data_IF_062233274763
#
_entry.id   IF_062233274763
#
_cell.length_a   1.000
_cell.length_b   1.000
_cell.length_c   1.000
_cell.angle_alpha   90.00
_cell.angle_beta   90.00
_cell.angle_gamma   90.00
#
_symmetry.space_group_name_H-M   'P 1'
#
loop_
_entity.id
_entity.type
_entity.pdbx_description
1 polymer ?
#
# COMPACT_ATOMS: atom_id res chain seq x y z
N UNK A 1 11.13 -21.59 0.35
CA UNK A 1 12.01 -20.46 -0.17
C UNK A 1 11.71 -18.90 0.42
N UNK A 2 13.08 -18.50 0.58
CA UNK A 2 12.75 -17.37 1.58
C UNK A 2 13.39 -16.30 0.39
N UNK A 3 11.94 -14.99 0.71
CA UNK A 3 12.75 -13.83 -0.23
C UNK A 3 13.76 -13.06 0.36
N UNK A 4 14.87 -13.34 -0.19
CA UNK A 4 16.01 -12.29 0.24
C UNK A 4 15.77 -10.61 -0.43
N UNK A 5 14.82 -10.33 0.82
CA UNK A 5 14.60 -8.65 0.68
C UNK A 5 16.06 -7.75 0.96
N UNK A 6 16.95 -7.29 -0.12
CA UNK A 6 17.80 -6.82 -0.03
C UNK A 6 18.27 -5.48 0.59
N UNK A 7 16.97 -5.02 1.22
CA UNK A 7 16.74 -4.16 2.17
C UNK A 7 15.46 -4.26 3.36
N UNK A 8 15.55 -4.02 4.42
CA UNK A 8 14.39 -4.25 4.98
C UNK A 8 14.25 -3.01 6.26
N UNK A 9 12.83 -1.85 5.69
CA UNK A 9 13.07 -1.13 7.12
C UNK A 9 12.24 -0.80 8.01
N UNK A 10 12.07 -0.63 9.10
CA UNK A 10 11.27 -0.57 10.53
C UNK A 10 11.19 0.74 11.34
N UNK A 11 10.45 1.34 12.24
CA UNK A 11 10.50 2.60 12.50
C UNK A 11 10.34 3.90 12.65
N UNK A 12 10.40 3.92 10.54
CA UNK A 12 10.65 5.38 10.16
C UNK A 12 9.15 6.19 10.37
N UNK A 13 8.46 5.90 10.58
CA UNK A 13 7.24 6.62 11.11
C UNK A 13 6.93 6.94 12.40
N UNK A 14 7.82 6.98 13.32
CA UNK A 14 8.04 7.50 14.62
C UNK A 14 6.77 6.96 15.31
N UNK A 15 6.64 5.65 14.99
CA UNK A 15 5.00 5.51 15.69
C UNK A 15 3.61 5.57 15.65
N UNK A 16 3.60 6.83 14.33
CA UNK A 16 2.56 7.20 13.80
C UNK A 16 2.02 6.92 12.22
N UNK A 17 0.85 6.68 12.99
CA UNK A 17 0.01 6.28 11.66
C UNK A 17 0.10 7.34 10.94
N UNK A 18 -0.46 6.89 9.45
CA UNK A 18 -0.59 8.42 8.86
C UNK A 18 -2.39 8.48 9.19
N UNK A 19 -2.62 10.08 8.60
CA UNK A 19 -3.74 10.66 9.07
C UNK A 19 -3.82 11.41 7.71
N UNK A 20 -5.37 11.54 7.87
CA UNK A 20 -6.34 11.99 6.78
C UNK A 20 -5.35 12.93 6.46
N UNK A 21 -4.79 14.55 6.63
CA UNK A 21 -4.91 15.94 5.98
C UNK A 21 -3.01 16.33 6.58
N UNK A 22 -2.19 14.87 6.60
CA UNK A 22 -0.47 14.76 6.20
C UNK A 22 -0.43 14.34 4.97
N UNK A 23 -0.79 13.88 3.97
CA UNK A 23 -0.42 13.29 2.78
C UNK A 23 -0.74 15.13 2.18
N UNK A 24 -1.94 15.39 1.99
CA UNK A 24 -1.99 16.66 1.20
C UNK A 24 -1.31 18.06 1.71
N UNK A 25 -1.32 18.07 2.69
CA UNK A 25 -0.49 19.15 3.40
C UNK A 25 0.58 19.34 2.79
N UNK A 26 1.26 17.76 3.35
CA UNK A 26 3.11 17.54 3.28
C UNK A 26 3.10 17.75 1.71
N UNK A 27 2.22 17.32 0.88
CA UNK A 27 2.15 17.20 -0.65
C UNK A 27 2.44 19.18 -0.85
N UNK A 28 1.18 19.93 -0.66
CA UNK A 28 0.80 21.08 -1.10
C UNK A 28 2.57 22.02 -0.48
N UNK A 29 2.72 21.32 0.71
CA UNK A 29 3.97 22.91 1.36
C UNK A 29 5.06 22.53 0.33
N UNK A 30 5.48 21.14 -0.38
CA UNK A 30 6.32 20.84 -1.16
C UNK A 30 7.04 21.05 -2.33
N UNK A 31 5.21 21.63 -2.87
CA UNK A 31 5.35 22.02 -3.92
C UNK A 31 6.01 23.51 -4.49
N UNK A 32 5.73 23.81 -3.01
CA UNK A 32 6.31 25.37 -2.76
C UNK A 32 7.68 25.59 -2.20
N UNK A 33 8.42 24.65 -1.69
CA UNK A 33 9.19 24.18 -1.11
C UNK A 33 10.57 22.78 -0.96
N UNK A 34 10.72 22.55 -1.92
CA UNK A 34 11.66 21.58 -2.14
C UNK A 34 12.49 21.23 -0.79
N UNK A 35 12.96 22.37 -0.22
CA UNK A 35 13.93 21.62 1.00
C UNK A 35 13.28 21.75 2.69
N UNK A 36 11.77 21.48 2.58
CA UNK A 36 11.02 22.07 3.75
C UNK A 36 11.41 21.16 4.30
N UNK A 37 11.78 19.10 4.93
CA UNK A 37 12.18 18.62 5.91
C UNK A 37 13.31 18.98 6.13
N UNK A 38 14.74 19.80 5.29
CA UNK A 38 15.99 20.14 6.15
C UNK A 38 15.35 21.37 7.41
N UNK A 39 14.33 22.40 7.16
CA UNK A 39 14.02 23.29 7.65
C UNK A 39 13.56 23.18 8.59
N UNK A 40 13.96 24.23 10.44
CA UNK A 40 13.36 24.06 11.73
C UNK A 40 11.93 24.59 11.65
N UNK A 41 11.60 25.11 10.24
CA UNK A 41 10.52 25.79 10.30
C UNK A 41 9.56 25.24 9.55
N UNK A 42 10.02 23.73 9.56
CA UNK A 42 9.15 22.77 8.98
C UNK A 42 7.81 22.60 9.60
N UNK A 43 8.22 22.70 10.89
CA UNK A 43 7.32 22.44 12.11
C UNK A 43 5.79 23.20 12.09
N UNK A 44 6.84 24.85 12.08
CA UNK A 44 5.71 26.05 11.76
C UNK A 44 4.78 25.90 10.49
N UNK A 45 5.58 25.54 9.40
CA UNK A 45 4.42 25.36 8.34
C UNK A 45 3.86 24.18 8.26
N UNK A 46 3.85 22.94 8.57
CA UNK A 46 3.24 21.87 8.96
C UNK A 46 2.03 22.23 9.86
N UNK A 47 2.18 22.80 10.56
CA UNK A 47 1.87 23.13 11.88
C UNK A 47 1.52 21.76 12.71
N UNK A 48 2.41 21.22 12.89
CA UNK A 48 2.95 19.62 13.57
C UNK A 48 3.91 19.37 14.07
N UNK A 49 4.19 18.83 15.30
CA UNK A 49 5.46 18.73 16.04
C UNK A 49 6.89 17.79 15.39
N UNK A 50 7.72 17.93 15.44
CA UNK A 50 8.91 17.45 14.70
C UNK A 50 9.34 16.06 14.71
N UNK A 51 8.36 15.01 15.24
CA UNK A 51 8.50 13.03 15.32
C UNK A 51 7.29 13.26 14.08
N UNK A 52 6.07 14.47 14.17
CA UNK A 52 5.48 14.38 13.06
C UNK A 52 5.66 14.44 12.02
N UNK A 53 6.45 15.84 12.04
CA UNK A 53 7.23 16.00 10.24
C UNK A 53 7.80 14.76 9.84
N UNK A 54 8.66 14.06 10.69
CA UNK A 54 9.29 13.28 10.11
C UNK A 54 8.45 11.60 9.79
N UNK A 55 7.48 11.21 10.34
CA UNK A 55 6.21 10.61 9.90
C UNK A 55 5.58 11.25 8.33
N UNK A 56 5.11 12.22 8.43
CA UNK A 56 4.94 12.94 7.32
C UNK A 56 5.75 12.45 6.12
N UNK A 57 6.74 13.02 6.41
CA UNK A 57 8.22 13.10 4.95
C UNK A 57 8.04 10.90 4.88
N UNK A 58 8.05 10.33 5.50
CA UNK A 58 7.86 9.00 5.49
C UNK A 58 7.26 8.44 4.69
N UNK A 59 5.40 8.74 5.16
CA UNK A 59 4.41 8.02 4.39
C UNK A 59 4.51 8.97 2.97
N UNK A 60 4.80 10.15 2.64
CA UNK A 60 4.85 10.83 1.38
C UNK A 60 6.00 9.57 0.32
N UNK A 61 6.63 9.53 0.83
CA UNK A 61 7.76 8.74 0.15
C UNK A 61 7.24 7.58 0.02
N UNK A 62 6.76 6.83 0.71
CA UNK A 62 6.41 5.31 1.52
C UNK A 62 4.95 5.31 0.05
N UNK A 63 4.19 6.18 -0.35
CA UNK A 63 3.32 6.07 -1.11
C UNK A 63 3.91 6.76 -2.45
N UNK A 64 4.99 6.33 -2.44
CA UNK A 64 5.51 7.24 -3.87
C UNK A 64 5.35 8.69 -4.78
N UNK A 65 4.11 9.55 -3.66
CA UNK A 65 4.08 10.84 -3.63
C UNK A 65 4.95 12.04 -3.98
N UNK A 66 6.03 11.47 -3.77
CA UNK A 66 7.12 12.21 -3.48
C UNK A 66 8.49 11.13 -3.62
N UNK A 67 9.28 11.96 -3.78
CA UNK A 67 11.11 11.48 -4.25
C UNK A 67 11.81 12.45 -3.93
N UNK A 68 12.76 11.79 -3.69
CA UNK A 68 14.08 12.53 -3.01
C UNK A 68 15.60 12.45 -3.81
N UNK A 69 15.79 13.84 -4.27
CA UNK A 69 16.07 14.01 -5.64
C UNK A 69 17.52 14.63 -4.79
N UNK A 70 18.55 14.48 -4.58
CA UNK A 70 19.78 14.48 -4.13
C UNK A 70 20.11 14.12 -2.15
N UNK A 71 20.70 15.12 -1.14
CA UNK A 71 20.49 14.42 -0.21
C UNK A 71 19.54 15.48 0.85
N UNK A 72 18.33 15.10 0.94
CA UNK A 72 17.24 16.08 1.86
C UNK A 72 16.52 16.90 1.18
N UNK A 73 16.66 16.63 -0.29
CA UNK A 73 15.71 17.31 -1.33
C UNK A 73 14.36 16.54 -1.58
N UNK A 74 13.36 17.12 -1.34
CA UNK A 74 12.29 16.39 -2.29
C UNK A 74 11.39 17.08 -2.88
N UNK A 75 11.18 16.33 -4.28
CA UNK A 75 9.99 16.71 -5.22
C UNK A 75 8.63 15.95 -5.01
N UNK A 76 7.49 16.49 -5.76
CA UNK A 76 6.40 16.38 -6.26
C UNK A 76 6.94 14.99 -7.41
N UNK A 77 6.16 13.57 -7.51
CA UNK A 77 6.03 12.67 -8.54
C UNK A 77 5.27 13.12 -9.24
N UNK A 78 4.90 12.40 -10.94
CA UNK A 78 4.02 12.53 -11.56
C UNK A 78 2.69 11.53 -11.02
N UNK A 79 2.74 10.81 -9.96
CA UNK A 79 2.01 9.89 -9.48
C UNK A 79 1.48 10.52 -8.18
N UNK A 80 2.21 11.59 -7.73
CA UNK A 80 1.85 12.92 -6.25
C UNK A 80 0.85 13.91 -6.99
N UNK A 81 1.30 14.34 -8.46
CA UNK A 81 0.28 15.40 -9.21
C UNK A 81 -0.78 14.43 -9.78
N UNK A 82 -0.50 13.59 -10.00
CA UNK A 82 -1.97 12.73 -10.55
C UNK A 82 -3.36 12.90 -9.70
N UNK A 83 -2.61 12.57 -7.89
CA UNK A 83 -3.06 12.09 -7.09
C UNK A 83 -3.70 12.95 -6.38
N UNK A 84 -2.75 13.89 -6.32
CA UNK A 84 -3.05 15.24 -5.09
C UNK A 84 -2.58 16.96 -5.77
N UNK A 85 -2.77 16.65 -7.15
CA UNK A 85 -2.14 17.99 -7.54
C UNK A 85 -3.46 18.22 -7.90
N UNK A 86 -3.32 19.41 -8.60
CA UNK A 86 -4.76 20.52 -8.63
C UNK A 86 -6.37 19.70 -9.37
N UNK A 87 -6.34 18.67 -10.44
CA UNK A 87 -7.29 17.84 -11.50
C UNK A 87 -7.47 16.92 -9.95
N UNK A 88 -6.88 16.20 -9.54
CA UNK A 88 -6.59 14.99 -8.46
C UNK A 88 -7.46 15.16 -7.29
N UNK A 89 -7.51 14.09 -6.30
CA UNK A 89 -8.13 14.31 -5.33
C UNK A 89 -7.38 14.80 -3.98
N UNK A 90 -7.12 16.07 -3.76
CA UNK A 90 -6.36 16.96 -3.30
C UNK A 90 -6.54 16.47 -1.47
N UNK A 91 -8.17 16.18 -1.31
CA UNK A 91 -8.58 15.66 0.28
C UNK A 91 -8.65 14.34 0.46
N UNK A 92 -8.33 13.47 -0.06
CA UNK A 92 -8.43 11.87 -0.01
C UNK A 92 -10.24 11.76 0.02
N UNK A 93 -11.13 11.86 -0.30
CA UNK A 93 -12.04 12.01 -0.85
C UNK A 93 -12.72 10.72 -1.41
N UNK A 94 -11.96 10.52 -2.47
CA UNK A 94 -12.12 9.52 -3.42
C UNK A 94 -11.86 8.27 -2.91
N UNK A 95 -12.93 7.12 -2.29
CA UNK A 95 -12.17 5.89 -2.02
C UNK A 95 -11.63 5.00 -2.91
N UNK A 96 -11.06 5.42 -4.44
CA UNK A 96 -10.42 4.23 -5.10
C UNK A 96 -9.03 5.15 -4.58
N UNK A 97 -8.75 6.34 -4.17
CA UNK A 97 -7.17 7.23 -3.64
C UNK A 97 -7.05 6.06 -2.50
N UNK A 98 -7.72 5.71 -1.85
CA UNK A 98 -7.55 5.30 -0.37
C UNK A 98 -6.85 3.88 -0.59
N UNK A 99 -7.97 3.10 -1.76
CA UNK A 99 -7.05 1.53 -1.95
C UNK A 99 -5.67 1.67 -2.72
N UNK A 100 -5.66 2.96 -3.57
CA UNK A 100 -4.05 3.01 -4.45
C UNK A 100 -3.24 3.22 -3.03
N UNK A 101 -3.52 4.06 -2.33
CA UNK A 101 -2.45 4.39 -0.98
C UNK A 101 -2.48 3.17 -0.58
N UNK A 102 -3.09 2.47 -0.38
CA UNK A 102 -2.85 1.11 0.27
C UNK A 102 -2.26 0.50 -0.55
N UNK A 103 -2.31 0.14 -1.40
CA UNK A 103 -1.54 -0.75 -2.61
C UNK A 103 0.19 -0.03 -2.95
N UNK A 104 0.20 1.17 -2.74
CA UNK A 104 1.31 1.63 -2.76
C UNK A 104 2.49 1.54 -1.43
N UNK A 105 1.22 1.12 -0.09
CA UNK A 105 1.72 0.95 1.04
C UNK A 105 2.49 -0.40 1.33
N UNK A 106 1.53 -1.25 0.59
CA UNK A 106 1.19 -2.43 0.63
C UNK A 106 2.31 -3.47 -0.29
N UNK A 107 2.92 -2.74 -1.44
CA UNK A 107 3.49 -3.26 -2.75
C UNK A 107 4.93 -2.91 -1.99
N UNK A 108 5.43 -2.02 -0.90
CA UNK A 108 6.77 -1.30 -0.32
C UNK A 108 7.91 -2.16 -0.05
N UNK A 109 8.07 -3.22 -0.61
CA UNK A 109 9.07 -3.95 0.39
C UNK A 109 10.00 -3.33 1.15
N UNK A 110 10.50 -2.53 0.45
CA UNK A 110 11.78 -1.46 0.73
C UNK A 110 11.82 -0.60 1.94
N UNK A 111 10.74 0.24 1.70
CA UNK A 111 10.23 1.30 2.72
C UNK A 111 9.57 0.93 3.84
N UNK A 112 8.37 -0.06 3.74
CA UNK A 112 7.53 -0.45 4.17
C UNK A 112 7.47 -1.99 4.67
N UNK A 113 8.51 -2.46 4.68
CA UNK A 113 8.70 -3.64 5.26
C UNK A 113 7.92 -4.88 5.93
N UNK A 114 7.10 -3.92 6.99
CA UNK A 114 5.96 -4.82 7.95
C UNK A 114 4.90 -4.73 7.45
N UNK A 115 4.36 -3.65 6.21
CA UNK A 115 3.41 -3.66 5.64
C UNK A 115 3.28 -4.49 4.63
N UNK A 116 4.40 -4.85 3.75
CA UNK A 116 4.61 -5.49 2.91
C UNK A 116 4.39 -6.85 3.17
N UNK A 117 5.29 -7.23 4.12
CA UNK A 117 5.64 -8.68 4.86
C UNK A 117 3.60 -8.99 5.18
N UNK A 118 2.81 -8.13 5.96
CA UNK A 118 1.89 -8.64 6.26
C UNK A 118 0.64 -8.73 5.27
N UNK A 119 0.81 -8.03 4.61
CA UNK A 119 -0.13 -7.84 3.69
C UNK A 119 -0.18 -9.06 2.04
N UNK A 120 1.50 -9.34 2.00
CA UNK A 120 1.68 -10.23 0.98
C UNK A 120 1.88 -11.73 1.54
N UNK A 121 2.62 -11.93 2.97
CA UNK A 121 2.63 -13.24 2.98
C UNK A 121 2.06 -13.81 4.67
N UNK A 122 1.26 -12.80 5.39
CA UNK A 122 0.96 -13.09 6.15
C UNK A 122 -0.49 -13.56 6.09
N UNK A 123 -0.82 -14.96 6.06
CA UNK A 123 -2.13 -14.96 5.98
C UNK A 123 -3.29 -16.06 6.72
N UNK A 124 -2.66 -15.46 8.22
CA UNK A 124 -3.22 -16.18 9.00
C UNK A 124 -4.45 -15.19 9.88
N UNK A 125 -5.44 -15.41 9.13
CA UNK A 125 -6.36 -14.68 9.21
C UNK A 125 -6.92 -13.97 10.80
N UNK A 126 -6.76 -14.99 11.87
CA UNK A 126 -7.32 -14.34 13.25
C UNK A 126 -6.02 -14.38 13.89
N UNK A 127 -5.45 -13.32 14.58
CA UNK A 127 -4.21 -13.47 15.10
C UNK A 127 -4.21 -12.56 16.54
N UNK A 128 -3.23 -12.60 17.10
CA UNK A 128 -2.78 -11.22 18.04
C UNK A 128 -1.66 -10.84 17.74
N UNK A 129 -1.11 -9.55 18.67
CA UNK A 129 -0.18 -9.00 18.21
C UNK A 129 1.18 -9.82 18.31
N UNK A 130 1.47 -10.87 19.58
CA UNK A 130 2.25 -11.74 19.87
C UNK A 130 2.47 -12.84 18.89
N UNK A 131 1.28 -13.32 18.49
CA UNK A 131 1.46 -14.38 17.21
C UNK A 131 1.95 -13.70 15.57
N UNK A 132 1.91 -12.03 15.56
CA UNK A 132 1.91 -11.84 14.30
C UNK A 132 3.14 -11.09 15.00
N UNK A 133 4.10 -10.91 15.55
CA UNK A 133 5.46 -10.50 15.87
C UNK A 133 6.12 -11.62 15.83
N UNK A 134 6.07 -12.68 16.06
CA UNK A 134 6.37 -13.91 16.16
C UNK A 134 6.78 -14.23 14.80
N UNK A 135 5.94 -14.46 14.11
CA UNK A 135 5.28 -14.56 12.95
C UNK A 135 6.65 -13.63 11.75
N UNK A 136 6.75 -12.45 12.03
CA UNK A 136 7.46 -11.37 11.19
C UNK A 136 8.57 -12.00 11.64
N UNK A 137 9.26 -11.90 12.92
CA UNK A 137 10.70 -12.33 13.31
C UNK A 137 11.33 -13.72 12.35
N UNK A 138 10.22 -14.99 12.04
CA UNK A 138 10.56 -16.09 11.52
C UNK A 138 10.68 -15.16 9.74
N UNK A 139 9.79 -14.71 9.53
CA UNK A 139 10.26 -14.19 8.52
C UNK A 139 11.81 -13.29 8.00
N UNK A 140 12.02 -12.63 9.00
CA UNK A 140 13.43 -11.82 8.78
C UNK A 140 14.44 -12.72 8.91
N UNK A 141 14.61 -13.74 9.18
CA UNK A 141 15.71 -15.05 9.82
C UNK A 141 16.52 -14.95 8.61
N UNK A 142 17.84 -14.18 8.65
CA UNK A 142 18.62 -14.31 10.20
C UNK A 142 18.93 -12.70 10.21
N UNK A 143 18.55 -11.63 9.28
CA UNK A 143 18.31 -10.48 9.46
C UNK A 143 18.07 -10.39 11.11
N UNK A 144 18.77 -9.49 11.96
CA UNK A 144 18.72 -9.64 13.78
C UNK A 144 18.69 -8.09 13.46
N UNK A 145 16.63 -7.93 14.22
CA UNK A 145 16.07 -6.33 13.83
C UNK A 145 15.77 -5.89 15.57
N UNK A 146 15.87 -5.07 16.06
CA UNK A 146 15.16 -4.78 17.04
C UNK A 146 14.08 -5.14 17.60
N UNK A 147 13.41 -5.67 18.59
CA UNK A 147 12.16 -5.92 18.74
C UNK A 147 11.18 -4.61 19.30
N UNK A 148 11.85 -3.92 19.90
CA UNK A 148 11.03 -2.40 20.27
C UNK A 148 10.51 -1.68 19.10
N UNK A 149 11.92 -2.04 17.34
CA UNK A 149 10.94 -1.76 16.38
C UNK A 149 10.03 -2.53 15.51
N UNK A 150 10.35 -3.49 15.79
CA UNK A 150 9.25 -4.35 15.11
C UNK A 150 7.90 -4.24 15.42
N UNK A 151 7.86 -4.41 16.90
CA UNK A 151 6.56 -3.86 17.95
C UNK A 151 6.17 -2.29 17.18
N UNK A 152 6.73 -1.51 17.52
CA UNK A 152 6.52 -0.21 16.67
C UNK A 152 5.81 0.01 15.47
N UNK A 153 6.50 -1.06 14.70
CA UNK A 153 5.98 -1.44 12.97
C UNK A 153 4.57 -1.72 13.11
N UNK A 154 4.51 -2.89 13.92
CA UNK A 154 3.70 -3.39 13.73
C UNK A 154 2.28 -2.86 14.49
N UNK A 155 2.36 -2.10 15.51
CA UNK A 155 1.37 -1.64 16.28
C UNK A 155 1.23 -0.08 15.51
N UNK A 156 1.99 0.27 14.82
CA UNK A 156 1.66 1.43 13.61
C UNK A 156 0.58 0.37 12.50
N UNK A 157 0.89 -0.69 11.94
CA UNK A 157 0.00 -1.19 10.95
C UNK A 157 -0.96 -1.49 11.92
N UNK A 158 -1.15 -2.01 12.45
CA UNK A 158 -2.94 -2.65 13.40
C UNK A 158 -3.58 -1.08 13.48
N UNK A 159 -2.89 0.32 14.12
CA UNK A 159 -3.65 1.30 14.28
C UNK A 159 -4.12 2.33 13.10
N UNK A 160 -3.20 1.35 12.00
CA UNK A 160 -3.47 2.13 10.48
C UNK A 160 -4.79 1.66 9.95
N UNK A 161 -5.00 0.15 10.08
CA UNK A 161 -5.97 -0.28 9.53
C UNK A 161 -7.38 -0.63 10.72
N UNK A 162 -6.97 -0.84 11.65
CA UNK A 162 -8.36 -0.89 12.50
C UNK A 162 -9.46 0.30 12.65
N UNK A 163 -10.46 0.51 12.31
CA UNK A 163 -11.26 1.26 12.85
C UNK A 163 -11.50 1.23 14.55
N UNK A 164 -11.03 2.50 15.56
CA UNK A 164 -11.40 2.41 16.90
C UNK A 164 -13.01 2.57 16.99
N UNK A 165 -13.16 1.44 17.58
CA UNK A 165 -14.76 1.08 18.41
C UNK A 165 -15.16 1.76 18.88
N UNK A 166 -14.38 3.10 19.64
CA UNK A 166 -14.56 3.87 20.69
C UNK A 166 -14.74 5.47 20.12
N UNK A 167 -14.37 5.80 18.99
CA UNK A 167 -14.61 7.46 18.74
C UNK A 167 -16.04 7.42 17.92
N UNK A 168 -16.37 8.59 18.42
CA UNK A 168 -18.04 8.92 17.53
C UNK A 168 -17.44 9.72 16.55
N UNK A 169 -17.80 9.87 15.65
CA UNK A 169 -17.68 10.69 13.95
C UNK A 169 -17.17 11.60 14.19
N UNK A 170 -17.28 12.87 15.22
CA UNK A 170 -17.09 14.23 15.71
C UNK A 170 -14.93 13.78 15.91
N UNK A 171 -14.56 12.59 16.54
CA UNK A 171 -13.14 12.17 16.68
C UNK A 171 -12.57 11.37 15.50
N UNK A 172 -13.46 11.02 14.58
CA UNK A 172 -12.72 10.41 13.18
C UNK A 172 -12.35 12.14 12.82
N UNK A 173 -13.32 13.20 12.44
CA UNK A 173 -12.78 14.30 11.99
C UNK A 173 -11.40 14.50 12.51
N UNK A 174 -10.98 15.03 14.33
CA UNK A 174 -10.37 15.05 14.90
C UNK A 174 -8.59 14.52 14.37
N UNK A 175 -8.89 13.70 13.42
CA UNK A 175 -7.70 12.89 12.94
C UNK A 175 -6.37 12.20 13.81
N UNK A 176 -7.33 11.67 14.73
CA UNK A 176 -6.65 10.08 15.54
C UNK A 176 -6.75 9.19 14.75
N UNK A 177 -7.64 8.81 13.61
CA UNK A 177 -7.43 7.14 12.92
C UNK A 177 -7.21 7.71 11.68
N UNK A 178 -6.50 6.76 10.87
CA UNK A 178 -5.97 6.58 9.85
C UNK A 178 -7.25 6.66 8.66
N UNK A 179 -6.93 7.21 7.57
CA UNK A 179 -7.47 7.54 6.41
C UNK A 179 -7.94 5.58 6.24
N UNK A 180 -6.96 5.04 5.97
CA UNK A 180 -6.86 3.36 5.27
C UNK A 180 -7.66 2.78 6.44
N UNK A 181 -8.00 3.07 7.51
CA UNK A 181 -9.23 2.28 8.70
C UNK A 181 -10.39 2.67 8.11
N UNK A 182 -10.54 3.24 6.83
CA UNK A 182 -11.92 3.39 6.09
C UNK A 182 -11.79 2.02 5.13
N UNK A 183 -11.01 0.94 4.77
CA UNK A 183 -10.74 0.28 4.37
C UNK A 183 -11.21 -1.12 5.04
N UNK A 184 -11.27 -0.90 6.64
CA UNK A 184 -11.71 -2.22 7.35
C UNK A 184 -10.75 -3.47 6.89
N UNK A 185 -9.83 -3.83 6.69
CA UNK A 185 -8.80 -4.73 6.34
C UNK A 185 -7.95 -5.30 7.39
N UNK A 186 -8.17 -4.73 8.22
CA UNK A 186 -8.26 -5.13 9.52
C UNK A 186 -9.21 -5.02 10.75
N UNK A 187 -9.98 -5.97 11.16
CA UNK A 187 -10.85 -5.63 12.39
C UNK A 187 -10.62 -6.08 13.53
N UNK A 188 -10.37 -5.40 14.84
CA UNK A 188 -9.94 -5.42 16.20
C UNK A 188 -11.35 -6.27 16.52
N UNK A 189 -10.76 -7.62 17.30
CA UNK A 189 -11.81 -8.30 17.89
C UNK A 189 -11.74 -8.20 19.21
N UNK A 190 -12.69 -9.10 20.41
CA UNK A 190 -12.53 -9.45 21.46
C UNK A 190 -11.07 -9.80 22.22
N UNK A 191 -11.03 -9.71 22.99
CA UNK A 191 -9.36 -10.55 23.78
C UNK A 191 -8.20 -10.15 23.15
N UNK A 192 -8.02 -8.53 22.87
CA UNK A 192 -7.09 -8.04 22.12
C UNK A 192 -6.42 -9.04 20.84
N UNK A 193 -7.25 -9.44 19.95
CA UNK A 193 -7.33 -10.64 18.57
C UNK A 193 -7.47 -9.36 17.80
N UNK A 194 -7.31 -9.55 16.23
CA UNK A 194 -7.50 -9.07 14.99
C UNK A 194 -7.85 -9.85 14.53
N UNK A 195 -8.06 -9.42 13.22
CA UNK A 195 -9.02 -10.19 11.96
C UNK A 195 -8.55 -9.44 10.85
N UNK A 196 -7.70 -10.54 10.00
CA UNK A 196 -7.87 -9.90 8.39
C UNK A 196 -8.11 -10.60 7.18
N UNK A 197 -9.42 -11.37 7.17
CA UNK A 197 -9.58 -12.15 6.36
C UNK A 197 -9.40 -11.62 4.74
N UNK A 198 -9.08 -12.65 3.90
CA UNK A 198 -9.59 -13.12 2.66
C UNK A 198 -10.87 -12.65 2.16
N UNK A 199 -11.58 -11.95 1.38
CA UNK A 199 -13.26 -12.15 0.78
C UNK A 199 -13.46 -11.74 -0.63
N UNK A 200 -14.92 -11.75 -0.08
CA UNK A 200 -15.41 -10.58 -1.77
C UNK A 200 -15.19 -9.24 -0.88
N UNK A 201 -15.33 -8.24 -1.91
CA UNK A 201 -15.17 -7.08 -1.32
C UNK A 201 -15.67 -6.15 -2.64
N UNK A 202 -16.74 -5.75 -2.10
CA UNK A 202 -17.96 -4.81 -2.75
C UNK A 202 -17.41 -3.41 -2.94
N UNK A 203 -16.73 -3.51 -2.03
CA UNK A 203 -16.54 -2.00 -1.75
C UNK A 203 -15.22 -1.72 -2.18
N UNK A 204 -14.34 -2.54 -2.71
CA UNK A 204 -12.85 -1.81 -4.02
C UNK A 204 -13.18 -1.49 -5.60
N UNK A 205 -12.98 -0.04 -5.60
CA UNK A 205 -13.11 0.24 -6.77
C UNK A 205 -12.39 -0.47 -8.03
N UNK A 206 -12.77 -0.86 -8.96
CA UNK A 206 -12.22 -2.20 -10.01
C UNK A 206 -11.03 -1.19 -10.21
N UNK A 207 -10.94 0.69 -11.11
CA UNK A 207 -9.77 1.01 -11.36
C UNK A 207 -8.64 0.87 -10.10
N UNK A 208 -9.11 0.98 -8.79
CA UNK A 208 -7.90 0.55 -7.86
C UNK A 208 -6.90 -1.04 -7.98
N UNK A 209 -7.60 -2.01 -8.55
CA UNK A 209 -7.22 -3.16 -8.86
C UNK A 209 -6.41 -2.97 -10.51
N UNK A 210 -7.08 -2.23 -11.44
CA UNK A 210 -6.03 -2.02 -12.43
C UNK A 210 -5.07 -1.19 -12.54
N UNK A 211 -5.29 -0.46 -11.36
CA UNK A 211 -3.76 0.59 -11.28
C UNK A 211 -2.70 -0.29 -10.73
N UNK A 212 -3.34 -1.09 -9.70
CA UNK A 212 -2.51 -2.54 -9.11
C UNK A 212 -1.56 -3.23 -10.07
N UNK A 213 -2.47 -3.91 -10.70
CA UNK A 213 -2.19 -4.95 -12.16
C UNK A 213 -1.10 -3.38 -12.99
N UNK A 214 -1.23 -3.18 -13.24
CA UNK A 214 0.09 -1.75 -14.01
C UNK A 214 0.62 -1.60 -13.86
N UNK A 215 0.21 -1.39 -11.83
CA UNK A 215 2.39 -0.82 -11.65
C UNK A 215 3.30 -2.31 -11.27
N UNK A 216 2.11 -3.65 -11.25
CA UNK A 216 3.02 -4.62 -10.75
C UNK A 216 3.75 -5.01 -12.47
N UNK A 217 3.24 -4.83 -13.50
CA UNK A 217 3.64 -5.42 -14.11
C UNK A 217 4.69 -4.10 -15.11
N UNK A 218 4.64 -2.92 -14.68
CA UNK A 218 5.47 -2.26 -14.75
C UNK A 218 6.61 -2.12 -14.25
N UNK A 219 6.79 -2.42 -12.73
CA UNK A 219 7.96 -2.90 -12.13
C UNK A 219 8.59 -4.06 -12.44
N UNK A 220 8.13 -4.80 -13.71
CA UNK A 220 8.67 -6.34 -14.00
C UNK A 220 8.57 -6.04 -15.43
N UNK A 221 9.20 -4.98 -16.28
CA UNK A 221 9.04 -4.90 -17.86
C UNK A 221 9.43 -5.96 -18.72
N UNK A 222 10.36 -6.75 -18.46
CA UNK A 222 10.59 -8.01 -18.68
C UNK A 222 9.93 -9.58 -18.49
N UNK A 223 8.36 -9.39 -18.12
CA UNK A 223 7.34 -10.36 -17.62
C UNK A 223 6.23 -9.96 -18.20
N UNK A 224 6.19 -10.63 -19.51
CA UNK A 224 4.82 -10.08 -20.43
C UNK A 224 3.84 -10.97 -20.20
N UNK A 225 3.71 -12.08 -19.17
CA UNK A 225 2.70 -12.57 -18.52
C UNK A 225 2.91 -13.17 -17.18
N UNK A 226 1.46 -12.62 -16.58
CA UNK A 226 1.94 -13.13 -14.92
C UNK A 226 0.94 -14.53 -14.76
N UNK A 227 1.01 -15.85 -13.80
CA UNK A 227 -0.19 -16.30 -13.70
C UNK A 227 -1.31 -15.65 -12.91
N UNK A 228 -2.52 -16.19 -12.86
CA UNK A 228 -3.43 -15.13 -12.45
C UNK A 228 -3.09 -15.93 -10.97
N UNK A 229 -3.06 -16.91 -10.45
CA UNK A 229 -2.53 -17.01 -8.77
C UNK A 229 -1.65 -16.61 -8.33
N UNK A 230 -0.77 -16.12 -9.10
CA UNK A 230 0.00 -15.58 -8.95
C UNK A 230 -0.08 -13.93 -8.56
N UNK A 231 -1.05 -12.79 -9.03
CA UNK A 231 -1.57 -12.11 -8.81
C UNK A 231 -2.70 -12.04 -7.80
N UNK A 232 -3.16 -13.42 -7.57
CA UNK A 232 -4.23 -13.38 -6.23
C UNK A 232 -3.31 -13.79 -4.83
N UNK A 233 -2.17 -14.16 -4.78
CA UNK A 233 -1.66 -14.95 -3.92
C UNK A 233 -0.25 -14.41 -3.48
N UNK A 234 0.50 -14.24 -4.43
CA UNK A 234 2.10 -13.91 -4.68
C UNK A 234 2.64 -15.07 -4.95
N UNK A 235 4.31 -14.83 -5.09
CA UNK A 235 4.95 -16.08 -5.66
C UNK A 235 4.67 -17.71 -5.02
N UNK A 236 3.92 -17.69 -3.99
CA UNK A 236 4.21 -19.11 -3.04
C UNK A 236 3.19 -19.65 -3.28
N UNK A 237 1.86 -20.00 -4.23
CA UNK A 237 0.81 -20.96 -4.15
C UNK A 237 1.50 -21.64 -5.28
N UNK A 238 2.17 -22.75 -5.33
CA UNK A 238 1.87 -23.92 -6.59
C UNK A 238 3.17 -23.46 -7.32
N UNK A 239 4.10 -24.31 -7.19
CA UNK A 239 4.97 -24.39 -8.33
C UNK A 239 6.52 -23.52 -8.75
N UNK A 240 7.20 -23.79 -7.75
CA UNK A 240 8.75 -23.56 -8.47
C UNK A 240 9.21 -22.57 -8.77
N UNK A 241 8.44 -21.55 -8.99
CA UNK A 241 8.97 -20.18 -9.20
C UNK A 241 9.15 -19.02 -8.17
N UNK A 242 10.12 -19.15 -7.70
CA UNK A 242 11.17 -18.34 -6.83
C UNK A 242 11.13 -17.06 -6.90
N UNK A 243 9.96 -16.34 -6.65
CA UNK A 243 9.98 -14.58 -6.40
C UNK A 243 9.19 -14.16 -5.94
N UNK A 244 9.21 -12.97 -5.12
CA UNK A 244 9.14 -12.06 -3.68
C UNK A 244 7.94 -11.50 -4.76
N UNK A 245 6.84 -11.89 -5.58
CA UNK A 245 5.89 -10.96 -5.94
C UNK A 245 4.75 -10.39 -5.49
N UNK A 246 5.04 -9.38 -5.31
CA UNK A 246 4.02 -8.62 -5.08
C UNK A 246 2.23 -8.74 -5.60
N UNK A 247 0.82 -9.43 -4.83
CA UNK A 247 0.01 -10.08 -5.56
C UNK A 247 -1.23 -8.84 -5.05
N UNK A 248 -1.72 -8.30 -6.16
CA UNK A 248 -2.92 -7.09 -5.69
C UNK A 248 -4.07 -8.03 -4.95
N UNK A 249 -4.60 -8.99 -5.12
CA UNK A 249 -5.36 -9.94 -4.68
C UNK A 249 -4.59 -10.07 -3.46
N UNK A 250 -3.48 -10.57 -2.62
CA UNK A 250 -3.02 -10.57 -1.45
C UNK A 250 -3.42 -9.34 -0.74
N UNK A 251 -2.82 -7.67 -1.03
CA UNK A 251 -2.62 -6.57 -0.39
C UNK A 251 -3.88 -6.05 -0.48
N UNK A 252 -5.17 -6.41 -1.57
CA UNK A 252 -6.33 -5.95 -1.15
C UNK A 252 -7.35 -7.07 -0.21
N UNK A 253 -6.37 -8.52 0.21
CA UNK A 253 -7.39 -9.13 0.71
C UNK A 253 -8.52 -9.99 -0.28
N UNK A 254 -8.57 -10.29 -1.17
CA UNK A 254 -9.43 -10.81 -2.24
C UNK A 254 -9.40 -12.38 -2.08
N UNK A 255 -10.02 -13.09 -2.06
CA UNK A 255 -10.37 -14.44 -2.16
C UNK A 255 -10.72 -14.77 -3.76
N UNK A 256 -10.69 -16.18 -4.37
CA UNK A 256 -10.88 -16.05 -5.74
C UNK A 256 -11.76 -15.72 -6.17
N UNK A 257 -12.97 -16.27 -5.68
CA UNK A 257 -14.46 -14.92 -6.44
C UNK A 257 -14.19 -13.81 -6.91
N UNK A 258 -13.60 -12.80 -5.45
CA UNK A 258 -13.77 -11.63 -5.39
C UNK A 258 -12.41 -10.82 -6.54
N UNK A 259 -11.44 -11.65 -6.57
CA UNK A 259 -10.77 -11.45 -7.37
C UNK A 259 -10.93 -11.79 -8.53
N UNK A 260 -11.44 -12.68 -9.42
CA UNK A 260 -12.39 -13.39 -10.46
C UNK A 260 -13.62 -12.03 -10.68
N UNK A 261 -13.85 -11.29 -10.01
CA UNK A 261 -14.94 -10.87 -10.25
C UNK A 261 -14.57 -9.25 -10.96
N UNK A 262 -13.50 -8.80 -9.86
CA UNK A 262 -12.66 -7.72 -10.05
C UNK A 262 -12.40 -7.58 -11.19
N UNK A 263 -11.08 -8.68 -11.65
CA UNK A 263 -10.45 -8.65 -12.40
C UNK A 263 -11.02 -8.52 -13.99
N UNK A 264 -12.14 -9.23 -14.17
CA UNK A 264 -12.90 -9.26 -15.25
C UNK A 264 -13.05 -8.05 -15.68
N UNK A 265 -14.56 -7.58 -14.51
CA UNK A 265 -14.40 -5.54 -14.41
C UNK A 265 -13.53 -5.05 -15.09
N UNK A 266 -12.22 -4.83 -14.57
CA UNK A 266 -10.66 -4.44 -15.23
C UNK A 266 -10.34 -4.48 -16.38
N UNK A 267 -10.35 -6.00 -16.63
CA UNK A 267 -9.75 -6.30 -18.07
C UNK A 267 -11.07 -5.20 -18.94
N UNK A 268 -12.26 -5.09 -18.58
CA UNK A 268 -13.40 -4.72 -19.12
C UNK A 268 -13.35 -2.87 -19.39
N UNK A 269 -12.93 -3.14 -18.53
CA UNK A 269 -12.98 -1.46 -18.55
C UNK A 269 -11.85 -0.36 -18.38
N UNK A 270 -10.84 -0.66 -17.70
CA UNK A 270 -9.77 -0.15 -17.49
C UNK A 270 -8.33 -1.03 -18.08
N UNK A 271 -7.90 -1.72 -18.85
CA UNK A 271 -7.34 -2.76 -19.26
C UNK A 271 -7.20 -3.52 -19.99
N UNK A 272 -7.64 -2.63 -21.51
CA UNK A 272 -7.75 -3.44 -22.98
C UNK A 272 -6.69 -3.68 -23.48
N UNK A 273 -5.52 -3.43 -22.84
CA UNK A 273 -4.47 -3.86 -23.39
C UNK A 273 -3.44 -5.04 -23.07
N UNK A 274 -5.03 -5.75 -22.07
CA UNK A 274 -4.49 -7.47 -21.47
C UNK A 274 -5.34 -8.29 -21.78
N UNK A 275 -4.67 -9.40 -21.84
CA UNK A 275 -5.89 -10.01 -22.11
C UNK A 275 -5.46 -11.56 -21.06
N UNK A 276 -6.47 -12.43 -21.08
CA UNK A 276 -6.39 -13.52 -20.00
C UNK A 276 -6.63 -15.09 -21.25
N UNK A 277 -5.30 -15.89 -21.06
CA UNK A 277 -4.97 -16.71 -21.57
C UNK A 277 -4.68 -18.08 -20.85
N UNK A 278 -5.12 -19.44 -21.63
CA UNK A 278 -4.71 -20.31 -21.15
C UNK A 278 -3.32 -21.04 -22.07
N UNK A 279 -2.60 -21.31 -21.08
CA UNK A 279 -1.06 -22.01 -21.60
C UNK A 279 -0.67 -23.24 -20.66
N UNK A 280 -0.99 -23.98 -21.41
CA UNK A 280 -0.50 -25.42 -20.91
C UNK A 280 -0.91 -25.78 -19.36
N UNK A 281 -2.79 -25.34 -19.18
CA UNK A 281 -3.37 -25.54 -17.83
C UNK A 281 -3.19 -24.70 -16.99
N UNK A 282 -2.57 -23.35 -17.01
CA UNK A 282 -2.42 -22.36 -16.24
C UNK A 282 -3.43 -20.80 -16.99
N UNK A 283 -4.10 -20.34 -15.82
CA UNK A 283 -4.67 -19.36 -16.42
C UNK A 283 -3.60 -18.48 -16.06
N UNK A 284 -3.33 -17.04 -17.21
CA UNK A 284 -2.20 -16.09 -17.10
C UNK A 284 -3.20 -14.73 -17.79
N UNK A 285 -2.57 -13.61 -16.72
CA UNK A 285 -3.04 -12.77 -17.40
C UNK A 285 -1.66 -12.39 -18.61
N UNK A 286 -1.35 -12.09 -19.58
CA UNK A 286 -0.95 -11.54 -20.51
C UNK A 286 -0.96 -9.73 -20.82
N UNK A 287 -0.26 -8.89 -21.15
CA UNK A 287 0.46 -7.49 -21.13
C UNK A 287 0.40 -7.85 -22.94
N UNK A 288 -0.11 -6.71 -23.45
CA UNK A 288 0.35 -6.42 -24.96
C UNK A 288 1.92 -5.53 -25.23
N UNK A 289 2.05 -5.60 -26.38
CA UNK A 289 3.26 -4.98 -26.02
C UNK A 289 2.85 -3.48 -26.34
N UNK A 290 2.05 -2.84 -26.59
CA UNK A 290 1.27 -1.58 -26.25
C UNK A 290 0.43 -1.87 -24.95
N UNK A 291 0.61 -1.11 -24.13
CA UNK A 291 0.00 -0.91 -23.00
C UNK A 291 -0.12 0.65 -22.04
N UNK A 292 -1.31 1.26 -21.77
CA UNK A 292 -1.36 2.44 -21.10
C UNK A 292 -0.54 2.01 -19.54
N UNK A 293 0.12 3.44 -19.05
CA UNK A 293 0.69 3.36 -17.75
C UNK A 293 -0.22 3.43 -16.51
N UNK A 294 0.37 3.09 -15.53
CA UNK A 294 -0.79 3.12 -14.43
C UNK A 294 -1.16 4.46 -13.92
N UNK A 295 -0.23 5.54 -14.27
CA UNK A 295 0.05 6.98 -14.48
C UNK A 295 -0.70 7.71 -15.50
N UNK A 296 -1.12 6.78 -16.57
CA UNK A 296 -2.66 7.21 -17.71
C UNK A 296 -3.86 7.36 -17.08
N UNK A 297 -4.19 5.93 -16.36
CA UNK A 297 -5.02 5.70 -16.09
C UNK A 297 -5.78 6.36 -14.88
N UNK A 298 -4.89 6.81 -14.25
CA UNK A 298 -5.09 7.81 -13.13
C UNK A 298 -5.52 9.29 -13.17
N UNK A 299 -5.09 9.66 -14.52
CA UNK A 299 -5.35 11.09 -15.08
C UNK A 299 -6.63 11.18 -16.02
N UNK A 300 -7.26 9.89 -16.44
CA UNK A 300 -7.95 9.80 -16.97
C UNK A 300 -9.41 9.77 -16.20
N UNK A 301 -8.66 8.81 -14.78
CA UNK A 301 -10.06 8.96 -14.02
C UNK A 301 -10.04 10.19 -12.80
N UNK A 302 -9.18 11.26 -13.03
CA UNK A 302 -9.37 11.94 -11.93
C UNK A 302 -9.36 13.89 -13.28
N UNK A 303 -8.89 13.46 -14.35
CA UNK A 303 -8.85 15.26 -14.93
C UNK A 303 -10.06 14.66 -16.05
#
# INVERSE_FOLDING_TARGET
>A
MQDNLPQTTFGRHESFPLRFGWLPKGFLQLQNDAQLFKQESAVVKLGVGKNMVNAIRYWLRVTRLVREQGSGVFIPTALGEAILGKYGDPYLEDEATLWILHWLIGSNATLATGFYWFFNHYAVPDFSETELLASLQRFLEPQVKSDSSLKSDLSCLLRMYSRSAKLNAAQAEDGLDSPLSLLELIQPLPGRRFQSQRGWREELPTIALAFAILDRFEQQPQQPAVPVQELLYGGGGGGGGGGSAVAPGAVFRLNEEGFSYHLEQALQHYLPDFEQRDTAGLHQLYRRQQTQQSLTLLQDHYH
#
